data_IF_862066957147
#
_entry.id   IF_862066957147
#
_cell.length_a   1.000
_cell.length_b   1.000
_cell.length_c   1.000
_cell.angle_alpha   90.00
_cell.angle_beta   90.00
_cell.angle_gamma   90.00
#
_symmetry.space_group_name_H-M   'P 1'
#
loop_
_entity.id
_entity.type
_entity.pdbx_description
1 polymer ?
#
# COMPACT_ATOMS: atom_id res chain seq x y z
N UNK A 1 11.69 14.10 -1.04
CA UNK A 1 11.75 12.23 -1.15
C UNK A 1 10.18 11.58 -1.01
N UNK A 2 9.71 11.20 -2.83
CA UNK A 2 9.10 9.95 -2.36
C UNK A 2 8.92 9.14 -1.99
N UNK A 3 7.87 8.66 -0.77
CA UNK A 3 8.16 7.32 -0.54
C UNK A 3 7.09 6.75 -1.58
N UNK A 4 7.30 5.66 -1.92
CA UNK A 4 6.49 4.50 -2.50
C UNK A 4 6.08 3.59 -1.09
N UNK A 5 5.43 3.58 -0.63
CA UNK A 5 5.09 2.26 0.73
C UNK A 5 4.65 1.60 0.28
N UNK A 6 3.96 0.87 -1.04
CA UNK A 6 4.11 0.22 -1.57
C UNK A 6 4.69 -1.84 -1.53
N UNK A 7 5.88 -1.05 -1.99
CA UNK A 7 7.31 -2.25 -2.09
C UNK A 7 7.71 -2.10 -0.86
N UNK A 8 7.61 -1.23 0.47
CA UNK A 8 8.25 -1.49 1.18
C UNK A 8 6.99 -2.45 2.42
N UNK A 9 6.00 -2.22 2.06
CA UNK A 9 5.06 -3.61 2.93
C UNK A 9 4.99 -4.75 2.95
N UNK A 10 6.01 -5.09 1.27
CA UNK A 10 5.78 -6.39 0.85
C UNK A 10 6.50 -7.28 0.72
N UNK A 11 8.12 -6.28 1.21
CA UNK A 11 9.26 -7.32 0.34
C UNK A 11 10.13 -7.99 1.67
N UNK A 12 9.64 -7.37 3.11
CA UNK A 12 10.50 -7.87 3.65
C UNK A 12 10.03 -8.96 5.22
N UNK A 13 8.81 -8.91 5.56
CA UNK A 13 8.03 -9.96 6.68
C UNK A 13 6.47 -9.78 6.94
N UNK A 14 5.74 -10.64 6.27
CA UNK A 14 4.54 -10.57 6.94
C UNK A 14 4.27 -10.72 8.54
N UNK A 15 5.20 -10.55 9.48
CA UNK A 15 4.91 -10.55 10.67
C UNK A 15 4.80 -9.64 11.52
N UNK A 16 4.38 -9.50 12.54
CA UNK A 16 4.11 -8.00 13.86
C UNK A 16 5.79 -7.10 13.55
N UNK A 17 6.88 -7.05 13.46
CA UNK A 17 8.17 -6.52 13.18
C UNK A 17 7.89 -5.65 12.48
N UNK A 18 6.84 -5.75 11.24
CA UNK A 18 6.88 -4.88 10.05
C UNK A 18 6.25 -3.52 10.25
N UNK A 19 4.91 -3.85 10.94
CA UNK A 19 3.99 -2.45 11.60
C UNK A 19 4.84 -1.74 12.37
N UNK A 20 5.87 -2.05 13.03
CA UNK A 20 6.50 -0.97 13.87
C UNK A 20 7.94 -0.51 13.24
N UNK A 21 8.04 -0.81 12.29
CA UNK A 21 9.21 -0.24 11.33
C UNK A 21 8.74 0.72 10.37
N UNK A 22 7.29 0.40 10.15
CA UNK A 22 6.77 1.31 9.71
C UNK A 22 6.71 3.19 10.32
N UNK A 23 6.15 2.53 10.97
CA UNK A 23 5.73 3.20 12.29
C UNK A 23 7.12 4.54 12.61
N UNK A 24 8.19 3.25 12.90
CA UNK A 24 9.37 4.14 12.83
C UNK A 24 10.14 4.64 11.65
N UNK A 25 9.96 4.21 10.63
CA UNK A 25 10.03 4.97 9.39
C UNK A 25 9.31 6.09 8.76
N UNK A 26 8.22 6.33 9.23
CA UNK A 26 7.87 7.26 8.80
C UNK A 26 8.36 8.46 9.97
N UNK A 27 8.00 8.71 11.17
CA UNK A 27 8.35 9.21 12.27
C UNK A 27 9.94 9.31 12.08
N UNK A 28 10.71 8.84 11.61
CA UNK A 28 12.17 9.05 11.30
C UNK A 28 12.40 10.20 9.81
N UNK A 29 11.73 10.24 9.42
CA UNK A 29 11.59 10.49 8.01
C UNK A 29 10.58 11.54 7.49
N UNK A 30 9.65 12.10 8.82
CA UNK A 30 8.66 13.07 8.78
C UNK A 30 8.90 14.42 7.94
N UNK A 31 9.92 15.35 8.18
CA UNK A 31 10.64 15.84 7.66
C UNK A 31 11.22 16.16 6.21
N UNK A 32 11.35 14.91 5.49
CA UNK A 32 11.29 14.29 4.41
C UNK A 32 10.47 14.00 3.93
N UNK A 33 8.85 13.77 3.98
CA UNK A 33 7.77 13.21 3.70
C UNK A 33 7.34 13.73 3.02
N UNK A 34 7.67 14.01 1.61
CA UNK A 34 6.94 15.54 0.53
C UNK A 34 5.48 14.68 -0.23
N UNK A 35 5.54 13.39 -0.39
CA UNK A 35 4.79 12.54 -0.97
C UNK A 35 4.15 10.85 -0.91
N UNK A 36 3.34 10.68 -0.61
CA UNK A 36 3.01 9.62 -0.70
C UNK A 36 2.29 8.84 -1.69
N UNK A 37 2.21 7.38 -1.92
CA UNK A 37 1.17 6.90 -2.79
C UNK A 37 0.54 5.58 -1.97
N UNK A 38 -0.41 5.74 -2.42
CA UNK A 38 -1.94 4.87 -1.88
C UNK A 38 -2.04 3.49 -2.73
N UNK A 39 -0.76 2.72 -2.46
CA UNK A 39 -1.15 1.36 -3.34
C UNK A 39 -1.05 0.26 -2.18
N UNK A 40 -2.11 -0.38 -3.26
CA UNK A 40 -2.13 -2.04 -1.98
C UNK A 40 -1.55 -2.98 -2.95
N UNK A 41 -1.90 -4.03 -2.21
CA UNK A 41 -1.11 -5.35 -2.84
C UNK A 41 -1.25 -6.91 -1.65
N UNK A 42 -1.95 -7.88 -2.62
CA UNK A 42 -2.42 -8.92 -1.80
C UNK A 42 -1.45 -9.76 -2.26
N UNK A 43 -0.85 -10.56 -0.97
CA UNK A 43 -0.02 -11.56 -1.03
C UNK A 43 -0.48 -13.06 -1.05
N UNK A 44 0.02 -14.08 -1.45
CA UNK A 44 -0.33 -15.61 -1.27
C UNK A 44 1.08 -16.18 -0.67
N UNK A 45 1.21 -16.28 0.50
CA UNK A 45 1.83 -16.80 1.12
C UNK A 45 2.24 -18.20 1.16
N UNK A 46 1.33 -19.33 0.59
CA UNK A 46 1.29 -20.55 0.02
C UNK A 46 2.32 -20.68 -1.28
N UNK A 47 2.40 -19.66 -2.11
CA UNK A 47 3.24 -19.35 -3.56
C UNK A 47 4.73 -19.01 -2.79
N UNK A 48 4.36 -18.05 -2.25
CA UNK A 48 5.67 -17.13 -1.80
C UNK A 48 6.46 -18.55 -0.82
N UNK A 49 5.83 -19.24 0.08
CA UNK A 49 7.11 -20.58 0.35
C UNK A 49 7.36 -21.35 -0.48
N UNK A 50 6.59 -21.76 -1.60
CA UNK A 50 6.84 -22.34 -2.76
C UNK A 50 8.08 -21.99 -3.38
N UNK A 51 8.02 -20.81 -3.78
CA UNK A 51 9.04 -20.17 -5.23
C UNK A 51 10.08 -19.17 -4.56
N UNK A 52 9.73 -18.21 -3.07
CA UNK A 52 10.65 -17.70 -3.10
C UNK A 52 10.70 -15.76 -3.08
N UNK A 53 11.19 -15.13 -2.41
CA UNK A 53 11.05 -13.87 -2.88
C UNK A 53 11.58 -13.25 -3.70
N UNK A 54 12.68 -13.68 -4.53
CA UNK A 54 13.31 -14.03 -5.97
C UNK A 54 12.72 -14.59 -7.08
N UNK A 55 11.99 -15.22 -7.15
CA UNK A 55 11.13 -16.09 -7.93
C UNK A 55 10.64 -15.24 -9.00
N UNK A 56 10.71 -15.00 -10.68
CA UNK A 56 10.10 -14.33 -11.83
C UNK A 56 8.88 -15.63 -12.02
N UNK A 57 8.53 -15.38 -12.71
CA UNK A 57 7.42 -14.17 -12.23
C UNK A 57 6.71 -14.29 -11.03
N UNK A 58 6.66 -12.97 -10.40
CA UNK A 58 6.15 -12.69 -9.06
C UNK A 58 4.55 -13.46 -8.72
N UNK A 59 4.74 -14.15 -9.01
CA UNK A 59 3.38 -15.22 -8.66
C UNK A 59 3.13 -14.78 -7.06
N UNK A 60 3.62 -14.51 -6.39
CA UNK A 60 3.60 -14.65 -4.79
C UNK A 60 2.26 -13.78 -4.46
N UNK A 61 2.25 -12.24 -5.06
CA UNK A 61 1.75 -11.17 -5.02
C UNK A 61 1.01 -10.95 -6.03
N UNK A 62 0.11 -9.95 -6.07
CA UNK A 62 -0.70 -9.33 -7.19
C UNK A 62 -1.10 -7.56 -6.45
N UNK A 63 -0.78 -6.57 -7.59
CA UNK A 63 -0.97 -5.62 -7.20
C UNK A 63 -3.26 -5.24 -7.11
N UNK A 64 -3.48 -4.83 -6.07
CA UNK A 64 -4.60 -4.36 -6.10
C UNK A 64 -5.00 -3.12 -5.62
N UNK A 65 -6.71 -2.57 -5.59
CA UNK A 65 -6.52 -1.12 -5.38
C UNK A 65 -6.53 -1.48 -4.14
N UNK A 66 -6.77 0.07 -3.25
CA UNK A 66 -6.41 0.42 -1.86
C UNK A 66 -7.75 -0.60 -1.06
N UNK A 67 -7.77 -1.16 -0.24
CA UNK A 67 -8.77 -1.90 0.62
C UNK A 67 -9.17 -3.42 0.07
N UNK A 68 -8.64 -3.85 -1.27
CA UNK A 68 -8.28 -5.33 -1.73
C UNK A 68 -7.65 -6.06 -1.36
N UNK A 69 -6.07 -5.47 -0.41
CA UNK A 69 -4.95 -6.42 -0.25
C UNK A 69 -4.73 -6.70 1.11
N UNK A 70 -4.19 -6.71 1.46
CA UNK A 70 -3.18 -6.77 2.77
C UNK A 70 -2.04 -5.85 3.56
N UNK A 71 -2.24 -4.60 2.80
CA UNK A 71 -1.87 -3.27 3.71
C UNK A 71 -2.60 -2.73 5.22
N UNK A 72 -2.22 -2.78 5.75
CA UNK A 72 -2.42 -1.94 6.96
C UNK A 72 -2.83 -0.87 6.97
N UNK A 73 -4.00 -0.44 6.15
CA UNK A 73 -4.35 1.08 5.80
C UNK A 73 -5.03 2.09 7.01
N UNK A 74 -5.39 1.54 8.34
CA UNK A 74 -5.45 1.77 9.44
C UNK A 74 -4.22 2.43 10.22
N UNK A 75 -3.24 1.75 10.29
CA UNK A 75 -2.10 1.49 11.23
C UNK A 75 -0.88 2.70 10.25
N UNK A 76 -1.21 2.54 9.02
CA UNK A 76 -0.29 3.57 7.79
C UNK A 76 -1.18 5.02 8.11
N UNK A 77 -2.56 4.81 8.14
CA UNK A 77 -3.08 6.26 8.48
C UNK A 77 -2.88 7.09 9.60
N UNK A 78 -2.80 6.17 10.39
CA UNK A 78 -2.39 6.67 11.81
C UNK A 78 -1.15 7.33 12.18
N UNK A 79 -0.12 6.38 11.20
CA UNK A 79 0.77 7.04 11.60
C UNK A 79 1.62 8.59 10.58
N UNK A 80 0.77 8.43 9.49
CA UNK A 80 0.62 10.04 9.07
C UNK A 80 -0.18 10.97 9.79
N UNK A 81 -1.28 10.75 10.65
CA UNK A 81 -1.72 11.44 11.16
C UNK A 81 -1.26 11.78 12.17
N UNK A 82 -0.14 11.16 13.00
CA UNK A 82 0.59 10.84 14.20
C UNK A 82 1.88 12.61 13.79
N UNK A 83 2.43 12.07 12.42
CA UNK A 83 3.51 13.59 12.20
C UNK A 83 2.83 14.54 11.52
N UNK A 84 1.28 14.82 11.81
CA UNK A 84 0.77 15.67 11.39
C UNK A 84 1.21 15.75 9.74
N UNK A 85 1.24 14.52 8.78
CA UNK A 85 1.40 14.88 7.30
C UNK A 85 0.43 15.60 6.29
N UNK A 86 0.64 16.64 5.83
CA UNK A 86 0.01 17.55 5.03
C UNK A 86 0.17 17.80 4.03
N UNK A 87 1.24 16.71 3.50
CA UNK A 87 1.99 16.92 1.80
C UNK A 87 0.29 15.52 1.29
N UNK A 88 0.95 15.69 -0.17
CA UNK A 88 -0.01 15.08 -0.90
C UNK A 88 0.38 13.70 -0.77
N UNK A 89 -0.92 13.22 -1.39
CA UNK A 89 -1.49 11.45 -1.26
C UNK A 89 -2.03 11.47 -2.50
N UNK A 90 -1.53 10.42 -3.27
CA UNK A 90 -1.96 9.66 -4.52
C UNK A 90 -2.53 8.59 -4.36
N UNK A 91 -3.71 8.11 -4.99
CA UNK A 91 -4.18 6.39 -5.37
C UNK A 91 -3.60 6.24 -6.29
N UNK A 92 -2.51 5.35 -6.18
CA UNK A 92 -2.08 4.83 -7.07
C UNK A 92 -2.99 3.13 -7.37
N UNK A 93 -3.87 3.34 -9.03
CA UNK A 93 -4.60 2.16 -9.34
C UNK A 93 -3.44 1.19 -9.88
N UNK A 94 -3.34 -0.17 -9.67
CA UNK A 94 -3.28 -1.39 -10.32
C UNK A 94 -3.54 -2.52 -9.81
N UNK A 95 -4.71 -2.64 -10.61
CA UNK A 95 -5.99 -4.03 -10.60
C UNK A 95 -5.73 -4.35 -12.19
N UNK A 96 -5.68 -5.78 -12.16
CA UNK A 96 -6.55 -6.29 -13.49
C UNK A 96 -7.80 -6.56 -13.48
N UNK A 97 -8.34 -6.93 -12.42
CA UNK A 97 -9.43 -6.88 -12.43
C UNK A 97 -10.55 -5.28 -13.01
N UNK A 98 -9.76 -4.28 -12.96
CA UNK A 98 -10.01 -2.81 -13.37
C UNK A 98 -9.52 -2.46 -14.59
N UNK A 99 -8.58 -3.42 -15.14
CA UNK A 99 -7.92 -1.99 -16.51
C UNK A 99 -8.61 -2.84 -17.93
N UNK A 100 -10.06 -3.45 -17.63
CA UNK A 100 -10.84 -3.77 -19.46
C UNK A 100 -11.07 -2.53 -19.61
N UNK A 101 -11.91 -1.21 -18.75
CA UNK A 101 -12.53 -0.55 -19.66
C UNK A 101 -12.22 1.18 -18.56
N UNK A 102 -12.33 2.27 -19.77
CA UNK A 102 -11.95 3.63 -18.83
C UNK A 102 -13.32 3.35 -17.68
N UNK A 103 -14.31 2.87 -17.83
CA UNK A 103 -15.13 2.71 -16.71
C UNK A 103 -15.02 1.81 -15.29
N UNK A 104 -14.14 0.76 -15.53
CA UNK A 104 -14.10 0.19 -14.47
C UNK A 104 -12.27 1.27 -14.09
N UNK A 105 -11.28 1.78 -14.66
CA UNK A 105 -10.54 3.01 -14.17
C UNK A 105 -11.36 3.39 -13.47
N UNK A 106 -12.41 4.18 -13.42
CA UNK A 106 -13.26 5.15 -13.00
C UNK A 106 -13.43 4.46 -11.63
N UNK A 107 -14.13 3.59 -11.72
CA UNK A 107 -14.46 2.65 -10.33
C UNK A 107 -13.97 2.72 -9.86
N UNK A 108 -12.55 1.91 -10.15
CA UNK A 108 -11.39 1.53 -9.18
C UNK A 108 -10.86 2.82 -8.58
N UNK A 109 -10.83 4.06 -8.69
CA UNK A 109 -10.37 5.27 -8.31
C UNK A 109 -11.35 5.59 -6.97
N UNK A 110 -12.83 5.33 -7.55
CA UNK A 110 -13.88 5.71 -6.78
C UNK A 110 -13.99 4.90 -5.68
N UNK A 111 -13.86 3.61 -5.62
CA UNK A 111 -13.76 2.60 -4.84
C UNK A 111 -12.43 2.82 -3.90
N UNK A 112 -11.46 2.94 -4.27
CA UNK A 112 -10.02 3.30 -3.35
C UNK A 112 -10.21 4.40 -2.54
N UNK A 113 -10.88 5.62 -3.33
CA UNK A 113 -11.12 6.36 -2.31
C UNK A 113 -12.05 6.44 -1.00
N UNK A 114 -13.40 5.99 -1.68
CA UNK A 114 -14.05 5.37 -0.79
C UNK A 114 -13.50 4.66 0.51
N UNK A 115 -12.91 3.71 0.47
CA UNK A 115 -12.27 2.54 1.49
C UNK A 115 -11.29 4.00 1.82
N UNK A 116 -10.21 4.50 1.43
CA UNK A 116 -9.62 5.24 2.29
C UNK A 116 -10.25 6.29 3.21
N UNK A 117 -11.11 7.17 3.03
CA UNK A 117 -11.84 8.29 3.66
C UNK A 117 -12.31 7.54 4.98
N UNK A 118 -12.51 5.96 5.41
CA UNK A 118 -12.72 5.86 6.66
C UNK A 118 -11.49 6.01 7.09
N UNK A 119 -10.22 6.53 7.02
CA UNK A 119 -9.52 6.67 7.71
C UNK A 119 -8.69 8.04 7.63
N UNK A 120 -8.73 8.72 6.57
CA UNK A 120 -8.63 10.05 6.50
C UNK A 120 -9.53 11.10 7.29
N UNK A 121 -8.84 11.31 7.86
CA UNK A 121 -9.81 12.76 9.28
C UNK A 121 -9.98 14.41 8.64
#
# INVERSE_FOLDING_TARGET
>A
MIFDFSYTDIDINPGDLWLHQRDWTIEEFKDKLFHVHFKDIKLYPEKLAECGVLAYPLDYMAPVIPGHGDVNWAAFIAALNDIRYDGNAVIEVEDKAFEGTREDILNSIRLSKRYLDNYII
#
